data_IF_951938993629
#
_entry.id   IF_951938993629
#
_cell.length_a   1.000
_cell.length_b   1.000
_cell.length_c   1.000
_cell.angle_alpha   90.00
_cell.angle_beta   90.00
_cell.angle_gamma   90.00
#
_symmetry.space_group_name_H-M   'P 1'
#
loop_
_entity.id
_entity.type
_entity.pdbx_description
1 polymer ?
#
# COMPACT_ATOMS: atom_id res chain seq x y z
N UNK A 1 -24.50 -16.05 31.79
CA UNK A 1 -24.47 -17.30 30.47
C UNK A 1 -23.90 -16.73 29.43
N UNK A 2 -22.70 -17.76 28.91
CA UNK A 2 -21.83 -17.34 27.44
C UNK A 2 -22.85 -17.78 26.53
N UNK A 3 -22.34 -17.43 25.65
CA UNK A 3 -23.08 -18.13 24.57
C UNK A 3 -22.84 -19.25 24.05
N UNK A 4 -23.21 -20.13 23.08
CA UNK A 4 -22.65 -21.66 22.83
C UNK A 4 -21.35 -21.45 22.00
N UNK A 5 -20.50 -21.34 22.36
CA UNK A 5 -19.44 -21.46 21.47
C UNK A 5 -19.41 -23.31 20.81
N UNK A 6 -19.25 -22.91 19.02
CA UNK A 6 -19.05 -23.99 18.54
C UNK A 6 -17.93 -23.79 18.00
N UNK A 7 -16.78 -25.35 18.25
CA UNK A 7 -15.23 -25.17 17.44
C UNK A 7 -16.02 -25.14 15.91
N UNK A 8 -15.14 -24.25 14.85
CA UNK A 8 -15.10 -24.77 13.52
C UNK A 8 -14.07 -25.65 12.93
N UNK A 9 -13.93 -26.84 12.87
CA UNK A 9 -12.58 -27.11 11.82
C UNK A 9 -13.26 -27.77 10.29
N UNK A 10 -11.67 -27.88 10.15
CA UNK A 10 -11.93 -28.67 8.20
C UNK A 10 -12.26 -27.58 7.46
N UNK A 11 -12.01 -25.76 7.69
CA UNK A 11 -12.20 -24.87 6.63
C UNK A 11 -11.13 -25.51 5.90
N UNK A 12 -11.39 -25.00 4.20
CA UNK A 12 -10.88 -24.82 3.16
C UNK A 12 -10.59 -23.52 3.34
N UNK A 13 -9.05 -23.18 3.23
CA UNK A 13 -8.28 -22.04 3.53
C UNK A 13 -7.20 -22.09 2.62
N UNK A 14 -6.86 -20.82 1.94
CA UNK A 14 -5.24 -20.41 1.79
C UNK A 14 -4.55 -20.51 2.84
N UNK A 15 -3.61 -21.52 2.91
CA UNK A 15 -2.64 -21.70 3.63
C UNK A 15 -0.98 -21.58 3.28
N UNK A 16 -0.85 -21.50 1.99
CA UNK A 16 0.00 -21.66 1.26
C UNK A 16 1.29 -20.08 1.19
N UNK A 17 2.26 -20.29 1.76
CA UNK A 17 3.44 -19.39 2.04
C UNK A 17 4.17 -19.29 0.83
N UNK A 18 4.50 -17.75 0.51
CA UNK A 18 5.94 -17.82 -0.41
C UNK A 18 6.87 -17.98 0.19
N UNK A 19 7.30 -18.94 -0.65
CA UNK A 19 8.59 -19.87 -0.06
C UNK A 19 10.02 -19.08 -0.67
N UNK A 20 9.93 -18.44 -2.19
CA UNK A 20 10.94 -17.78 -2.02
C UNK A 20 11.24 -16.57 -2.66
N UNK A 21 10.61 -15.78 -1.56
CA UNK A 21 10.24 -14.08 -1.51
C UNK A 21 12.01 -13.36 -2.57
N UNK A 22 12.89 -13.73 -2.60
CA UNK A 22 13.85 -13.22 -3.37
C UNK A 22 13.66 -13.44 -4.80
N UNK A 23 13.58 -14.38 -5.68
CA UNK A 23 13.30 -14.84 -6.79
C UNK A 23 11.67 -14.42 -7.13
N UNK A 24 10.68 -14.22 -6.82
CA UNK A 24 9.66 -14.12 -6.60
C UNK A 24 9.55 -12.26 -6.94
N UNK A 25 10.74 -11.62 -6.19
CA UNK A 25 10.69 -10.37 -5.95
C UNK A 25 11.61 -9.94 -7.36
N UNK A 26 12.53 -10.47 -7.69
CA UNK A 26 13.24 -9.86 -8.73
C UNK A 26 12.45 -10.44 -10.40
N UNK A 27 11.41 -11.32 -10.24
CA UNK A 27 10.65 -11.83 -11.48
C UNK A 27 9.83 -10.63 -11.48
N UNK A 28 9.01 -10.12 -10.44
CA UNK A 28 8.40 -9.26 -10.56
C UNK A 28 8.97 -7.74 -10.98
N UNK A 29 10.27 -7.75 -10.59
CA UNK A 29 10.78 -5.97 -11.12
C UNK A 29 11.60 -6.31 -12.29
N UNK A 30 12.25 -7.38 -12.85
CA UNK A 30 11.84 -7.69 -13.89
C UNK A 30 11.08 -7.52 -15.36
N UNK A 31 10.00 -8.01 -14.74
CA UNK A 31 8.42 -7.65 -15.24
C UNK A 31 8.31 -6.18 -15.41
N UNK A 32 8.77 -5.57 -15.08
CA UNK A 32 8.12 -4.20 -15.24
C UNK A 32 9.10 -3.59 -16.64
N UNK A 33 10.19 -4.50 -16.87
CA UNK A 33 10.87 -3.73 -17.78
C UNK A 33 11.20 -2.30 -18.23
N UNK A 34 11.37 -1.69 -16.76
CA UNK A 34 11.95 -0.11 -16.35
C UNK A 34 13.11 -0.13 -16.85
N UNK A 35 13.35 1.23 -18.34
CA UNK A 35 14.55 1.97 -18.69
C UNK A 35 15.75 2.15 -17.28
N UNK A 36 17.09 1.91 -17.78
CA UNK A 36 18.09 3.06 -16.65
C UNK A 36 17.53 4.01 -16.29
N UNK A 37 17.33 4.87 -17.36
CA UNK A 37 16.86 6.27 -17.33
C UNK A 37 15.57 6.45 -16.28
N UNK A 38 15.00 5.91 -15.83
CA UNK A 38 13.38 5.64 -15.21
C UNK A 38 14.36 5.73 -13.40
N UNK A 39 15.41 5.35 -13.54
CA UNK A 39 15.50 5.47 -11.72
C UNK A 39 17.22 5.77 -11.81
N UNK A 40 18.28 6.11 -12.76
CA UNK A 40 19.42 6.23 -12.89
C UNK A 40 19.94 7.38 -12.17
N UNK A 41 20.23 7.88 -11.47
CA UNK A 41 20.78 9.13 -11.05
C UNK A 41 19.45 9.84 -9.79
N UNK A 42 18.50 9.62 -9.84
CA UNK A 42 17.24 9.81 -9.70
C UNK A 42 16.95 9.92 -8.20
N UNK A 43 16.58 10.57 -6.69
CA UNK A 43 15.32 10.27 -5.82
C UNK A 43 14.24 9.90 -5.89
N UNK A 44 14.37 8.32 -5.20
CA UNK A 44 13.00 7.35 -5.49
C UNK A 44 12.83 7.18 -4.18
N UNK A 45 11.18 7.80 -3.71
CA UNK A 45 10.88 7.56 -2.83
C UNK A 45 9.80 6.34 -3.01
N UNK A 46 10.11 5.51 -2.04
CA UNK A 46 9.66 4.33 -1.50
C UNK A 46 8.67 4.73 -0.44
N UNK A 47 7.29 4.48 -0.80
CA UNK A 47 6.07 4.93 -0.09
C UNK A 47 5.62 3.35 0.82
N UNK A 48 5.73 3.82 2.48
CA UNK A 48 5.39 2.32 2.88
C UNK A 48 4.36 2.52 4.13
N UNK A 49 3.05 2.03 3.76
CA UNK A 49 1.89 2.13 4.66
C UNK A 49 2.53 1.46 5.87
N UNK A 50 1.28 1.68 6.83
CA UNK A 50 1.32 1.76 8.39
C UNK A 50 0.85 0.09 9.22
N UNK A 51 0.23 -0.58 8.04
CA UNK A 51 0.07 -2.27 8.33
C UNK A 51 0.86 -2.94 7.58
N UNK A 52 1.56 -3.50 8.72
CA UNK A 52 2.31 -4.73 8.59
C UNK A 52 1.77 -5.97 7.91
N UNK A 53 2.78 -6.62 7.17
CA UNK A 53 2.44 -7.85 6.41
C UNK A 53 3.72 -8.66 6.61
N UNK A 54 3.45 -9.84 6.78
CA UNK A 54 4.90 -11.05 7.30
C UNK A 54 5.64 -10.46 5.68
N UNK A 55 7.23 -10.57 6.07
CA UNK A 55 8.51 -10.30 5.23
C UNK A 55 8.46 -8.50 4.39
N UNK A 56 7.40 -7.86 5.61
CA UNK A 56 7.33 -6.13 5.01
C UNK A 56 8.99 -5.44 4.94
N UNK A 57 9.56 -5.48 6.24
CA UNK A 57 11.45 -5.20 6.00
C UNK A 57 11.76 -5.77 5.04
N UNK A 58 11.85 -6.81 4.48
CA UNK A 58 12.94 -7.89 3.65
C UNK A 58 12.34 -6.84 2.49
N UNK A 59 11.04 -7.30 1.66
CA UNK A 59 10.63 -6.43 0.68
C UNK A 59 11.02 -5.02 0.76
N UNK A 60 11.27 -4.16 1.41
CA UNK A 60 11.38 -2.99 1.53
C UNK A 60 13.16 -2.46 1.63
N UNK A 61 13.61 -3.50 2.48
CA UNK A 61 15.00 -3.67 2.00
C UNK A 61 15.63 -3.87 0.73
N UNK A 62 14.67 -5.31 -0.16
CA UNK A 62 15.12 -5.27 -1.69
C UNK A 62 14.43 -4.35 -2.85
N UNK A 63 13.65 -3.11 -2.21
CA UNK A 63 12.99 -2.13 -2.94
C UNK A 63 14.43 -1.14 -3.16
N UNK A 64 14.94 -0.85 -1.96
CA UNK A 64 16.07 -0.30 -1.81
C UNK A 64 16.88 -0.39 -2.48
N UNK A 65 17.69 -2.28 -2.01
CA UNK A 65 18.68 -2.38 -3.07
C UNK A 65 18.63 -2.15 -4.77
N UNK A 66 17.38 -2.89 -5.10
CA UNK A 66 17.13 -2.72 -6.50
C UNK A 66 17.25 -1.58 -6.80
N UNK A 67 16.68 -0.02 -6.45
CA UNK A 67 16.94 1.25 -6.70
C UNK A 67 18.26 1.32 -6.79
N UNK A 68 18.96 0.84 -5.52
CA UNK A 68 20.50 1.64 -5.81
C UNK A 68 21.16 0.31 -6.62
N UNK A 69 21.40 -0.90 -7.40
CA UNK A 69 21.70 -1.39 -8.24
C UNK A 69 21.21 -0.67 -9.52
N UNK A 70 20.09 -0.50 -9.39
CA UNK A 70 19.97 0.50 -10.58
C UNK A 70 20.56 1.77 -11.01
N UNK A 71 21.25 2.45 -9.89
CA UNK A 71 21.81 3.68 -9.73
C UNK A 71 21.32 4.88 -9.03
N UNK A 72 19.58 4.42 -8.95
CA UNK A 72 18.85 5.68 -7.96
C UNK A 72 19.69 5.91 -6.76
N UNK A 73 18.79 7.08 -5.95
CA UNK A 73 18.85 6.84 -4.41
C UNK A 73 17.79 6.91 -3.50
N UNK A 74 17.43 5.96 -3.05
CA UNK A 74 16.38 5.29 -2.31
C UNK A 74 16.18 6.31 -1.24
N UNK A 75 15.04 6.69 -0.96
CA UNK A 75 14.55 6.84 0.61
C UNK A 75 13.13 6.46 0.85
N UNK A 76 12.76 6.25 1.78
CA UNK A 76 11.68 5.60 2.63
C UNK A 76 10.96 6.60 3.06
N UNK A 77 9.43 6.63 3.10
CA UNK A 77 8.41 7.83 3.60
C UNK A 77 7.22 6.70 4.05
N UNK A 78 6.70 7.31 4.87
CA UNK A 78 5.69 7.20 5.41
C UNK A 78 4.88 7.65 4.89
N UNK A 79 3.25 6.46 3.84
CA UNK A 79 2.14 6.98 3.67
C UNK A 79 1.36 6.34 4.52
N UNK A 80 1.37 6.70 5.37
CA UNK A 80 0.50 6.60 6.79
C UNK A 80 -1.10 6.98 7.20
N UNK A 81 -1.57 8.03 6.23
CA UNK A 81 -2.43 8.68 6.95
C UNK A 81 -2.85 9.33 8.02
N UNK A 82 -3.63 9.03 8.75
CA UNK A 82 -3.85 9.74 10.17
C UNK A 82 -2.97 8.15 11.40
N UNK A 83 -2.50 7.50 11.25
CA UNK A 83 -1.56 6.48 11.86
C UNK A 83 -0.50 7.31 12.21
N UNK A 84 -0.09 6.95 13.62
CA UNK A 84 1.24 7.60 14.77
C UNK A 84 0.65 8.83 15.10
N UNK A 85 -0.76 9.02 15.23
CA UNK A 85 -1.55 10.17 15.73
C UNK A 85 -1.53 11.37 14.53
N UNK A 86 -1.12 11.20 13.09
CA UNK A 86 -0.74 11.98 12.06
C UNK A 86 0.49 12.98 12.91
N UNK A 87 1.60 12.63 13.26
CA UNK A 87 2.91 13.07 13.27
C UNK A 87 3.89 12.78 13.13
N UNK A 88 5.12 13.57 12.49
CA UNK A 88 6.00 12.59 12.47
C UNK A 88 7.20 11.52 13.03
N UNK A 89 6.82 11.61 14.48
CA UNK A 89 7.30 11.07 15.03
C UNK A 89 6.71 9.81 15.39
N UNK A 90 5.14 9.67 15.73
CA UNK A 90 4.63 8.64 15.76
C UNK A 90 4.47 7.60 14.69
N UNK A 91 4.54 8.47 13.34
CA UNK A 91 4.51 7.49 11.84
C UNK A 91 5.86 6.85 11.70
N UNK A 92 7.16 7.17 12.29
CA UNK A 92 8.79 6.68 12.28
C UNK A 92 8.48 5.53 13.49
N UNK A 93 7.71 5.38 14.68
CA UNK A 93 7.71 4.54 15.04
C UNK A 93 7.15 3.47 15.06
N UNK A 94 6.02 4.02 14.66
CA UNK A 94 5.28 2.59 13.42
C UNK A 94 6.15 2.12 12.29
N UNK A 95 6.86 2.57 11.43
CA UNK A 95 7.67 1.76 10.66
C UNK A 95 8.52 1.13 11.09
N UNK A 96 9.19 1.64 12.39
CA UNK A 96 10.00 0.88 13.11
C UNK A 96 9.81 -0.27 13.99
N UNK A 97 8.32 -0.46 14.18
CA UNK A 97 7.80 -1.70 14.73
C UNK A 97 7.55 -2.38 13.64
N UNK A 98 7.75 -2.19 11.88
CA UNK A 98 7.95 -2.83 11.34
C UNK A 98 9.39 -3.62 10.69
N UNK A 99 10.01 -2.69 11.04
CA UNK A 99 11.32 -2.93 11.26
C UNK A 99 11.89 -2.44 9.67
N UNK A 100 11.26 -1.09 9.66
CA UNK A 100 11.57 -0.19 8.30
C UNK A 100 12.39 0.74 9.00
N UNK A 101 13.40 0.86 9.45
CA UNK A 101 14.57 1.42 10.12
C UNK A 101 15.73 1.53 8.97
N UNK A 102 16.40 3.05 8.94
CA UNK A 102 17.42 3.04 8.45
C UNK A 102 18.40 2.11 8.38
N UNK A 103 19.48 1.26 10.02
CA UNK A 103 19.44 0.61 9.61
C UNK A 103 19.30 -0.92 9.19
N UNK A 104 17.76 -1.31 9.17
CA UNK A 104 17.80 -2.06 8.80
C UNK A 104 17.13 -2.50 7.38
N UNK A 105 16.87 -1.17 6.66
CA UNK A 105 17.07 -1.25 5.33
C UNK A 105 18.17 -0.72 4.32
N UNK A 106 18.69 0.47 4.98
CA UNK A 106 19.59 1.12 4.36
C UNK A 106 19.22 2.13 4.23
N UNK A 107 18.26 2.77 4.05
CA UNK A 107 17.98 4.19 3.20
C UNK A 107 17.56 5.03 4.16
N UNK A 108 17.42 6.37 4.53
CA UNK A 108 17.27 7.21 5.42
C UNK A 108 15.33 7.07 5.36
N UNK A 109 14.81 7.11 6.25
CA UNK A 109 13.82 7.00 6.70
C UNK A 109 13.09 8.50 6.85
N UNK A 110 11.87 9.24 5.72
CA UNK A 110 11.39 10.13 6.05
C UNK A 110 10.01 10.29 6.52
N UNK A 111 9.41 11.08 7.63
CA UNK A 111 7.90 11.47 8.14
C UNK A 111 7.51 12.72 8.14
N UNK A 112 6.05 12.85 7.47
CA UNK A 112 5.94 14.36 7.46
C UNK A 112 4.59 14.41 8.24
N UNK A 113 3.75 15.14 9.15
CA UNK A 113 2.52 15.17 9.00
C UNK A 113 2.01 16.22 8.09
N UNK A 114 2.73 17.35 7.21
CA UNK A 114 3.01 18.24 6.63
C UNK A 114 1.54 17.60 5.32
N UNK A 115 0.76 18.38 5.19
CA UNK A 115 -0.03 18.24 3.39
C UNK A 115 -0.27 19.49 2.86
N UNK A 116 -0.72 19.07 1.94
CA UNK A 116 -1.03 20.16 1.13
C UNK A 116 -2.25 19.97 0.36
N UNK A 117 -3.03 20.81 -0.08
CA UNK A 117 -4.26 20.28 -0.95
C UNK A 117 -3.57 20.81 -2.57
N UNK A 118 -4.26 19.47 -3.04
CA UNK A 118 -2.98 19.58 -4.38
C UNK A 118 -4.32 19.87 -5.65
N UNK A 119 -5.82 19.83 -5.26
CA UNK A 119 -6.49 20.60 -6.05
C UNK A 119 -8.11 19.61 -5.26
N UNK A 120 -8.79 19.33 -6.82
CA UNK A 120 -10.13 18.58 -6.75
C UNK A 120 -10.40 18.29 -7.75
N UNK A 121 -10.98 16.97 -7.15
CA UNK A 121 -11.28 15.87 -8.51
C UNK A 121 -11.89 16.43 -9.46
N UNK A 122 -11.94 15.85 -10.73
CA UNK A 122 -12.56 16.38 -11.84
C UNK A 122 -14.47 16.08 -12.14
N UNK A 123 -14.70 14.84 -11.04
CA UNK A 123 -16.46 14.33 -11.37
C UNK A 123 -17.06 14.84 -10.35
N UNK A 124 -16.46 14.48 -8.90
CA UNK A 124 -17.45 14.99 -7.86
C UNK A 124 -16.97 16.38 -6.91
N UNK A 125 -15.28 16.86 -7.43
CA UNK A 125 -15.04 18.10 -6.64
C UNK A 125 -14.73 17.92 -5.71
N UNK A 126 -13.97 16.22 -5.37
CA UNK A 126 -13.60 16.12 -4.02
C UNK A 126 -12.20 16.83 -3.82
N UNK A 127 -11.98 17.64 -2.70
CA UNK A 127 -10.69 18.37 -1.89
C UNK A 127 -9.47 17.10 -2.15
N UNK A 128 -8.53 16.94 -2.54
CA UNK A 128 -7.29 16.21 -2.51
C UNK A 128 -6.30 16.70 -2.08
N UNK A 129 -5.70 15.56 -0.60
CA UNK A 129 -4.48 16.52 -0.20
C UNK A 129 -3.65 15.39 -0.55
N UNK A 130 -2.28 16.21 0.03
CA UNK A 130 -0.74 15.00 -0.43
C UNK A 130 0.40 15.26 0.44
N UNK A 131 1.33 14.34 1.01
CA UNK A 131 2.05 14.69 1.76
C UNK A 131 3.41 15.36 0.63
N UNK A 132 3.59 16.80 1.51
CA UNK A 132 4.54 17.67 0.77
C UNK A 132 5.87 16.85 0.76
N UNK A 133 6.30 15.50 1.50
CA UNK A 133 7.60 14.83 0.90
C UNK A 133 7.45 14.48 0.08
N UNK A 134 6.06 14.50 -0.77
CA UNK A 134 6.18 13.50 -2.51
C UNK A 134 6.76 14.41 -3.19
N UNK A 135 7.03 15.86 -3.29
CA UNK A 135 7.91 17.14 -3.90
C UNK A 135 9.04 17.23 -3.89
N UNK A 136 9.95 16.07 -3.36
CA UNK A 136 11.39 15.61 -2.95
C UNK A 136 11.60 14.79 -4.11
N UNK A 137 10.76 13.58 -4.64
CA UNK A 137 11.44 13.14 -5.56
C UNK A 137 11.06 13.36 -7.05
N UNK A 138 12.37 12.47 -7.10
CA UNK A 138 11.64 12.41 -8.62
C UNK A 138 10.88 11.38 -9.20
N UNK A 139 10.97 10.16 -8.51
CA UNK A 139 9.77 8.86 -8.94
C UNK A 139 9.45 8.45 -7.55
N UNK A 140 8.33 8.12 -7.76
CA UNK A 140 7.95 7.15 -6.86
C UNK A 140 7.57 5.76 -6.55
N UNK A 141 7.86 4.78 -5.46
CA UNK A 141 7.46 3.11 -5.59
C UNK A 141 6.20 3.42 -4.27
N UNK A 142 5.57 2.50 -4.76
CA UNK A 142 4.51 2.22 -3.66
C UNK A 142 4.51 0.70 -2.79
N UNK A 143 4.61 0.76 -1.60
CA UNK A 143 4.71 -1.06 -1.29
C UNK A 143 3.30 -0.94 -0.15
N UNK A 144 2.69 -1.74 -0.51
CA UNK A 144 1.28 -1.94 -0.12
C UNK A 144 0.76 -3.72 -0.04
N UNK A 145 -0.04 -3.63 1.08
CA UNK A 145 -0.85 -5.05 1.09
C UNK A 145 -2.31 -4.67 0.48
N UNK A 146 -2.01 -5.69 -0.16
CA UNK A 146 -4.02 -5.63 -0.88
C UNK A 146 -4.54 -7.08 -0.15
N UNK A 147 -5.97 -6.14 0.64
CA UNK A 147 -6.39 -6.99 1.59
C UNK A 147 -7.71 -6.94 1.71
N UNK A 148 -8.94 -7.34 1.95
CA UNK A 148 -10.20 -7.46 2.78
C UNK A 148 -10.53 -6.26 3.67
N UNK A 149 -11.32 -5.31 3.93
CA UNK A 149 -11.56 -4.18 4.65
C UNK A 149 -12.81 -4.58 6.01
N UNK A 150 -12.69 -4.00 6.65
CA UNK A 150 -13.82 -4.65 7.90
C UNK A 150 -14.87 -3.83 7.62
N UNK A 151 -14.72 -2.37 6.82
CA UNK A 151 -15.77 -0.93 7.64
C UNK A 151 -16.36 -0.94 5.74
N UNK A 152 -16.08 -1.82 4.91
CA UNK A 152 -16.78 -1.55 3.46
C UNK A 152 -16.14 -2.73 2.26
N UNK A 153 -17.16 -2.79 1.75
CA UNK A 153 -16.73 -3.30 0.34
C UNK A 153 -17.25 -2.91 -0.52
N UNK A 154 -16.34 -3.52 -1.77
CA UNK A 154 -16.36 -2.50 -3.07
C UNK A 154 -15.26 -3.78 -4.40
N UNK A 155 -15.32 -3.64 -5.37
CA UNK A 155 -14.44 -4.02 -6.21
C UNK A 155 -12.50 -3.74 -5.90
N UNK A 156 -12.61 -2.65 -5.37
CA UNK A 156 -11.09 -2.22 -4.82
C UNK A 156 -11.04 -1.74 -3.01
N UNK A 157 -10.55 -2.11 -2.06
CA UNK A 157 -10.38 -2.44 -0.67
C UNK A 157 -9.49 -1.69 -0.18
N UNK A 158 -8.58 -2.50 0.42
CA UNK A 158 -7.06 -2.33 1.07
C UNK A 158 -6.19 -2.73 -0.15
N UNK A 159 -5.17 -1.38 -0.63
CA UNK A 159 -4.82 -1.83 -1.40
C UNK A 159 -3.98 -0.45 -1.83
N UNK A 160 -2.88 -0.66 -3.28
CA UNK A 160 -1.90 1.20 -3.91
C UNK A 160 -3.27 1.91 -3.55
N UNK A 161 -4.40 1.68 -4.72
CA UNK A 161 -5.40 2.67 -4.53
C UNK A 161 -5.75 3.76 -2.92
N UNK A 162 -5.89 3.01 -2.17
CA UNK A 162 -5.94 3.23 -0.83
C UNK A 162 -4.94 4.36 -0.22
N UNK A 163 -3.38 3.45 -0.12
CA UNK A 163 -2.49 3.98 0.30
C UNK A 163 -2.19 5.11 -0.41
N UNK A 164 -2.89 5.48 -2.02
CA UNK A 164 -2.64 6.90 -2.59
C UNK A 164 -3.57 7.87 -1.79
N UNK A 165 -4.82 7.18 -1.89
CA UNK A 165 -5.69 8.33 -1.52
C UNK A 165 -6.03 8.56 -0.02
N UNK A 166 -5.43 8.00 0.99
CA UNK A 166 -5.34 7.80 2.32
C UNK A 166 -3.85 8.02 3.08
N UNK A 167 -3.31 6.57 2.76
CA UNK A 167 -1.69 7.36 2.97
C UNK A 167 -1.18 8.03 3.21
N UNK A 168 -1.01 8.23 1.19
CA UNK A 168 0.36 9.77 0.79
C UNK A 168 -0.76 10.72 1.48
N UNK A 169 -2.22 10.73 1.23
CA UNK A 169 -3.22 11.96 1.70
C UNK A 169 -2.62 12.25 3.03
N UNK A 170 -2.29 11.27 4.34
CA UNK A 170 -1.80 11.87 5.30
C UNK A 170 -2.88 12.16 6.43
N UNK A 171 -2.57 13.14 7.40
CA UNK A 171 -4.01 13.09 8.28
C UNK A 171 -5.16 14.19 7.85
N UNK A 172 -4.61 15.11 6.71
CA UNK A 172 -5.76 16.10 6.35
C UNK A 172 -6.74 15.15 5.62
N UNK A 173 -5.42 14.50 4.44
CA UNK A 173 -6.30 13.84 3.32
C UNK A 173 -6.91 12.53 3.35
N UNK A 174 -6.66 11.69 4.72
CA UNK A 174 -7.64 11.03 5.48
C UNK A 174 -8.97 11.43 5.72
N UNK A 175 -8.93 12.66 6.83
CA UNK A 175 -9.96 12.77 6.93
C UNK A 175 -10.80 13.44 6.58
N UNK A 176 -10.48 13.86 5.16
CA UNK A 176 -11.72 14.58 4.58
C UNK A 176 -11.73 13.42 3.38
N UNK A 177 -11.09 12.26 2.87
CA UNK A 177 -11.82 11.46 2.31
C UNK A 177 -12.25 10.33 3.17
N UNK A 178 -12.19 10.17 4.62
CA UNK A 178 -13.32 9.28 5.82
C UNK A 178 -14.89 9.83 5.49
N UNK A 179 -14.63 11.85 5.53
CA UNK A 179 -15.99 12.42 5.45
C UNK A 179 -16.95 11.94 4.16
N UNK A 180 -16.08 12.29 3.40
CA UNK A 180 -16.48 12.22 2.25
C UNK A 180 -17.06 10.77 1.98
N UNK A 181 -17.04 10.04 1.92
CA UNK A 181 -17.11 8.61 2.11
C UNK A 181 -18.51 8.80 2.94
N UNK A 182 -18.88 9.07 3.87
CA UNK A 182 -20.29 9.00 4.46
C UNK A 182 -21.25 9.36 3.96
N UNK A 183 -21.02 10.37 2.19
CA UNK A 183 -22.19 10.68 1.71
C UNK A 183 -21.46 9.99 0.19
N UNK A 184 -20.66 9.62 -0.41
CA UNK A 184 -20.78 9.12 -1.30
C UNK A 184 -20.01 7.97 -1.57
N UNK A 185 -19.33 7.01 -0.34
CA UNK A 185 -19.07 5.89 -0.29
C UNK A 185 -17.81 5.68 -0.95
N UNK A 186 -17.00 4.38 0.45
CA UNK A 186 -15.28 4.52 0.34
C UNK A 186 -14.93 4.53 -1.20
N UNK A 187 -15.23 3.68 -1.63
CA UNK A 187 -14.58 3.35 -3.04
C UNK A 187 -14.79 3.70 -3.99
N UNK A 188 -15.93 4.87 -4.21
CA UNK A 188 -15.90 5.51 -5.16
C UNK A 188 -15.18 6.62 -4.73
N UNK A 189 -14.94 7.55 -3.74
CA UNK A 189 -14.02 8.61 -3.03
C UNK A 189 -12.66 7.97 -3.28
N UNK A 190 -12.62 6.83 -3.04
CA UNK A 190 -10.85 6.29 -2.82
C UNK A 190 -10.20 6.04 -4.11
N UNK A 191 -11.86 5.73 -5.69
CA UNK A 191 -10.55 5.11 -6.71
C UNK A 191 -10.46 6.52 -7.55
N UNK A 192 -11.39 7.76 -7.43
CA UNK A 192 -11.15 9.09 -7.87
C UNK A 192 -10.15 10.26 -7.44
N UNK A 193 -9.78 9.84 -5.89
CA UNK A 193 -8.97 10.37 -5.11
C UNK A 193 -7.55 10.38 -5.81
N UNK A 194 -7.85 8.87 -5.72
CA UNK A 194 -6.38 7.87 -6.81
C UNK A 194 -6.15 8.00 -7.81
N UNK A 195 -7.23 8.49 -8.80
CA UNK A 195 -6.83 8.86 -10.08
C UNK A 195 -6.36 9.95 -10.15
N UNK A 196 -6.92 11.01 -9.32
CA UNK A 196 -6.06 12.44 -9.59
C UNK A 196 -4.46 12.26 -9.00
N UNK A 197 -4.63 11.52 -8.01
CA UNK A 197 -3.22 11.36 -7.55
C UNK A 197 -2.47 11.18 -8.46
N UNK A 198 -2.51 9.96 -8.95
CA UNK A 198 -2.26 9.14 -10.08
C UNK A 198 -1.31 10.23 -11.55
N UNK A 199 -2.31 10.92 -11.62
CA UNK A 199 -1.92 12.04 -12.48
C UNK A 199 -0.89 13.27 -12.12
N UNK A 200 -1.17 13.56 -10.89
CA UNK A 200 0.23 14.51 -10.14
C UNK A 200 1.33 13.61 -9.52
N UNK A 201 1.44 12.11 -9.53
CA UNK A 201 2.83 12.17 -8.64
C UNK A 201 3.78 11.13 -10.01
N UNK A 202 4.97 11.57 -9.69
CA UNK A 202 5.67 10.52 -10.71
C UNK A 202 5.58 8.96 -10.43
N UNK A 203 4.49 8.50 -10.27
CA UNK A 203 4.80 7.02 -10.04
C UNK A 203 5.40 5.94 -11.28
N UNK A 204 6.20 5.43 -10.60
CA UNK A 204 6.90 4.39 -11.62
C UNK A 204 6.63 2.98 -11.41
N UNK A 205 5.58 2.45 -10.30
CA UNK A 205 5.27 1.48 -9.90
C UNK A 205 5.26 0.39 -8.71
N UNK A 206 4.17 -0.28 -8.34
CA UNK A 206 3.52 -0.62 -7.35
C UNK A 206 4.45 -1.80 -7.13
N UNK A 207 4.43 -2.11 -5.80
CA UNK A 207 5.07 -3.58 -4.76
C UNK A 207 3.62 -4.04 -4.08
N UNK A 208 2.35 -4.69 -4.71
CA UNK A 208 1.61 -5.19 -4.62
C UNK A 208 1.64 -6.59 -3.48
N UNK A 209 1.59 -6.69 -2.73
CA UNK A 209 1.74 -7.95 -1.36
C UNK A 209 0.06 -8.46 -1.48
N UNK A 210 0.35 -9.73 -1.13
CA UNK A 210 -0.43 -10.88 -0.65
C UNK A 210 -0.32 -11.36 0.38
N UNK A 211 -1.15 -11.56 1.87
CA UNK A 211 -1.11 -12.29 2.31
C UNK A 211 -2.39 -13.53 2.53
N UNK A 212 -2.05 -14.99 2.96
CA UNK A 212 -2.78 -15.94 3.41
C UNK A 212 -3.57 -16.42 4.16
N UNK A 213 -4.53 -16.87 4.72
CA UNK A 213 -5.74 -16.54 6.08
C UNK A 213 -4.74 -16.57 7.01
N UNK A 214 -3.65 -16.73 6.87
CA UNK A 214 -2.66 -17.30 8.39
C UNK A 214 -1.90 -15.90 8.81
N UNK A 215 -2.09 -14.51 7.76
CA UNK A 215 -1.03 -13.88 8.04
C UNK A 215 0.12 -13.67 7.44
N UNK A 216 0.28 -14.78 6.38
CA UNK A 216 1.64 -15.05 6.06
C UNK A 216 1.58 -14.68 4.51
N UNK A 217 3.00 -13.90 4.22
CA UNK A 217 3.24 -13.35 2.52
C UNK A 217 3.21 -14.84 1.82
N UNK A 218 2.18 -14.34 0.69
CA UNK A 218 1.79 -15.66 -0.41
C UNK A 218 1.70 -15.22 -1.67
N UNK A 219 2.53 -13.93 -1.90
CA UNK A 219 2.27 -13.30 -3.15
C UNK A 219 3.14 -11.74 -3.01
N UNK A 220 3.94 -11.89 -4.29
CA UNK A 220 4.19 -10.35 -4.72
C UNK A 220 4.21 -10.25 -6.22
N UNK A 221 3.75 -8.99 -6.45
CA UNK A 221 2.87 -8.47 -8.07
C UNK A 221 3.80 -7.30 -7.89
N UNK A 222 4.15 -6.70 -8.96
CA UNK A 222 4.83 -6.07 -9.27
C UNK A 222 4.11 -5.24 -10.37
N UNK A 223 3.92 -3.55 -10.42
CA UNK A 223 2.65 -3.44 -11.55
C UNK A 223 3.20 -2.33 -12.01
N UNK A 224 3.29 -1.68 -12.99
CA UNK A 224 3.07 0.19 -13.38
C UNK A 224 1.43 0.47 -13.14
N UNK A 225 1.73 1.84 -13.09
CA UNK A 225 0.36 2.69 -12.72
C UNK A 225 -0.85 2.20 -13.42
N UNK A 226 -0.80 2.26 -14.44
CA UNK A 226 -2.14 1.75 -15.97
C UNK A 226 -2.64 0.50 -15.41
N UNK A 227 -1.99 -0.01 -14.64
CA UNK A 227 -2.90 -1.92 -14.20
C UNK A 227 -3.03 -1.72 -13.07
N UNK A 228 -2.82 -0.84 -12.06
CA UNK A 228 -3.01 -0.75 -10.88
C UNK A 228 -4.10 -1.51 -10.65
N UNK A 229 -5.17 -0.67 -11.18
CA UNK A 229 -6.54 -0.85 -10.93
C UNK A 229 -7.23 -2.35 -11.04
N UNK A 230 -7.34 -2.63 -12.37
CA UNK A 230 -7.04 -4.46 -12.46
C UNK A 230 -5.86 -5.29 -11.78
N UNK A 231 -5.06 -4.95 -11.76
CA UNK A 231 -4.37 -5.84 -10.95
C UNK A 231 -4.89 -6.08 -9.06
N UNK A 232 -5.12 -4.59 -8.59
CA UNK A 232 -5.31 -4.59 -7.24
C UNK A 232 -7.24 -5.38 -7.09
N UNK A 233 -8.08 -5.05 -7.84
CA UNK A 233 -9.31 -6.12 -8.47
C UNK A 233 -9.11 -7.48 -8.40
N UNK A 234 -7.92 -7.87 -9.46
CA UNK A 234 -7.83 -9.37 -9.55
C UNK A 234 -7.15 -10.51 -8.05
N UNK A 235 -6.37 -9.32 -7.52
CA UNK A 235 -5.45 -9.54 -5.76
C UNK A 235 -6.45 -9.55 -5.08
N UNK A 236 -7.47 -8.64 -5.40
CA UNK A 236 -8.46 -8.50 -3.84
C UNK A 236 -9.08 -9.97 -3.86
N UNK A 237 -10.04 -10.56 -5.14
CA UNK A 237 -10.59 -11.54 -5.47
C UNK A 237 -9.62 -12.79 -4.98
N UNK A 238 -8.92 -12.92 -5.16
CA UNK A 238 -7.68 -14.08 -4.65
C UNK A 238 -7.73 -14.23 -3.51
N UNK A 239 -7.75 -13.15 -2.95
CA UNK A 239 -7.49 -12.80 -1.20
C UNK A 239 -8.90 -13.05 -0.45
N UNK A 240 -10.05 -12.86 -1.56
CA UNK A 240 -11.08 -13.02 -0.82
C UNK A 240 -11.71 -14.35 -1.00
N UNK A 241 -11.08 -15.41 -2.36
CA UNK A 241 -11.48 -16.45 -2.49
C UNK A 241 -10.59 -17.71 -1.34
N UNK A 242 -9.57 -17.22 -0.86
CA UNK A 242 -8.94 -17.90 0.25
C UNK A 242 -8.71 -17.95 1.67
N UNK A 243 -9.75 -16.73 1.92
CA UNK A 243 -9.99 -16.37 3.01
C UNK A 243 -10.76 -17.96 4.08
N UNK A 244 -10.57 -17.38 5.40
CA UNK A 244 -11.54 -18.18 6.54
C UNK A 244 -12.82 -17.83 6.28
N UNK A 245 -13.77 -18.89 6.22
CA UNK A 245 -15.06 -18.36 6.05
C UNK A 245 -16.04 -18.31 7.44
N UNK A 246 -16.72 -17.85 8.01
CA UNK A 246 -18.14 -17.85 9.17
C UNK A 246 -19.06 -18.87 8.25
N UNK A 247 -19.79 -19.20 9.39
CA UNK A 247 -20.93 -20.60 8.60
C UNK A 247 -21.70 -19.04 8.57
N UNK A 248 -21.95 -17.88 8.41
CA UNK A 248 -23.03 -16.70 8.25
C UNK A 248 -22.04 -16.42 6.38
N UNK A 249 -21.18 -17.16 6.06
CA UNK A 249 -21.14 -16.54 4.62
C UNK A 249 -21.23 -17.49 3.89
N UNK A 250 -21.95 -18.38 4.09
CA UNK A 250 -22.61 -19.51 3.31
C UNK A 250 -24.17 -19.42 3.26
N UNK A 251 -24.71 -18.70 3.83
CA UNK A 251 -26.06 -18.19 4.30
C UNK A 251 -26.93 -17.06 2.68
#
# INVERSE_FOLDING_TARGET
MFPHMVLIHNQEYNSQRLEDVEKEFEKGFESLRLSAEEIRGKKIGIAVGSRGIDRIQQIVRMTVEAVKAAGGKPFIFGAMGSHGNGTARGQREILASLGVTEEETGAPVLCSAQTALWGATGQHGYKVYGNELCDRFDAIILVNRVKMHTDFEDVTESGVLKLMAIGIGGPAGCQNVHTLALKDGYGTVIRETAAFMMEKLPVLFGVLLTENAVHELDGIYMERPEKFLETEKRLLEKVKRGRMKLPSDSI
#
